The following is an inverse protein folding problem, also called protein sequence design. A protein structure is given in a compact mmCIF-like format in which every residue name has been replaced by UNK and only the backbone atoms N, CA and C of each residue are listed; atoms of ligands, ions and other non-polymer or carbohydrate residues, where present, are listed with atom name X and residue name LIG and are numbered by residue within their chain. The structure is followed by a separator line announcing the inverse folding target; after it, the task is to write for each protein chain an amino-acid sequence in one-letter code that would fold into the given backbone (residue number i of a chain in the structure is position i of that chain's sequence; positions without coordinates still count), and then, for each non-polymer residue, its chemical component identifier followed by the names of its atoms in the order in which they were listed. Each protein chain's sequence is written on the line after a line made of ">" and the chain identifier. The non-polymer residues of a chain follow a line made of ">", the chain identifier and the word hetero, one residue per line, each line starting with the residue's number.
data_IF_162490192092
#
_entry.id   IF_162490192092
#
_cell.length_a   1.000
_cell.length_b   1.000
_cell.length_c   1.000
_cell.angle_alpha   90.00
_cell.angle_beta   90.00
_cell.angle_gamma   90.00
#
_symmetry.space_group_name_H-M   'P 1'
#
loop_
_entity.id
_entity.type
_entity.pdbx_description
1 polymer ?
#
# COMPACT_ATOMS: atom_id res chain seq x y z
N UNK A 1 29.77 9.24 11.52
CA UNK A 1 28.90 10.45 12.14
C UNK A 1 27.54 10.55 11.59
N UNK A 2 26.91 10.23 12.48
CA UNK A 2 24.76 9.61 12.18
C UNK A 2 25.10 9.20 11.05
N UNK A 3 24.68 7.84 11.27
CA UNK A 3 24.00 6.45 10.58
C UNK A 3 22.43 6.64 11.29
N UNK A 4 21.93 7.97 11.01
CA UNK A 4 20.41 8.55 10.86
C UNK A 4 19.89 7.04 9.89
N UNK A 5 19.23 6.38 10.34
CA UNK A 5 18.92 5.16 9.84
C UNK A 5 17.64 5.57 8.14
N UNK A 6 18.42 5.81 7.09
CA UNK A 6 17.74 6.35 6.11
C UNK A 6 16.44 5.64 6.41
N UNK A 7 15.19 6.55 5.85
CA UNK A 7 13.96 6.57 6.10
C UNK A 7 14.11 5.61 4.66
N UNK A 8 12.86 4.81 3.81
CA UNK A 8 12.30 4.39 2.96
C UNK A 8 12.03 5.39 1.55
N UNK A 9 11.48 6.49 2.42
CA UNK A 9 11.39 7.95 1.59
C UNK A 9 12.86 8.44 1.25
N UNK A 10 13.35 8.95 2.02
CA UNK A 10 14.22 9.55 1.83
C UNK A 10 15.51 8.37 1.02
N UNK A 11 15.82 7.27 0.97
CA UNK A 11 16.79 6.49 -0.21
C UNK A 11 15.89 6.16 -1.59
N UNK A 12 14.60 6.42 -0.86
CA UNK A 12 13.90 6.17 -2.07
C UNK A 12 14.19 7.36 -3.29
N UNK A 13 14.26 8.59 -2.38
CA UNK A 13 14.34 9.95 -2.95
C UNK A 13 15.83 10.33 -3.71
N UNK A 14 16.78 9.17 -2.66
CA UNK A 14 17.74 9.95 -3.62
C UNK A 14 18.16 8.78 -4.70
N UNK A 15 17.55 7.48 -4.92
CA UNK A 15 17.44 6.83 -6.15
C UNK A 15 16.55 7.77 -7.08
N UNK A 16 15.69 8.28 -6.99
CA UNK A 16 15.08 8.71 -7.86
C UNK A 16 15.89 10.18 -8.66
N UNK A 17 16.59 10.83 -7.95
CA UNK A 17 17.80 11.99 -7.88
C UNK A 17 18.72 11.26 -8.85
N UNK A 18 18.78 10.26 -8.80
CA UNK A 18 20.29 9.53 -9.40
C UNK A 18 19.87 9.25 -10.57
N UNK A 19 18.94 8.67 -10.27
CA UNK A 19 17.72 7.86 -12.13
C UNK A 19 17.66 9.14 -12.98
N UNK A 20 17.68 10.63 -12.59
CA UNK A 20 16.95 11.57 -13.12
C UNK A 20 18.11 12.46 -13.69
N UNK A 21 19.29 12.31 -12.98
CA UNK A 21 20.60 12.85 -13.09
C UNK A 21 21.62 12.12 -13.90
N UNK A 22 21.18 11.08 -14.05
CA UNK A 22 21.96 10.03 -14.81
C UNK A 22 20.73 10.16 -16.35
N UNK A 23 19.84 10.09 -16.23
CA UNK A 23 18.77 10.81 -17.74
C UNK A 23 19.36 11.83 -18.36
N UNK A 24 19.62 12.87 -17.91
CA UNK A 24 19.79 14.69 -18.02
C UNK A 24 20.92 14.61 -18.55
N UNK A 25 21.97 14.07 -18.13
CA UNK A 25 23.42 13.75 -18.24
C UNK A 25 23.83 13.97 -19.81
N UNK A 26 24.36 14.98 -20.91
CA UNK A 26 24.60 14.86 -21.93
C UNK A 26 25.97 14.55 -22.24
N UNK A 27 26.78 14.83 -21.39
CA UNK A 27 28.38 14.03 -21.51
C UNK A 27 28.73 13.67 -20.04
N UNK A 28 28.56 12.33 -19.82
CA UNK A 28 29.08 11.95 -18.25
C UNK A 28 30.52 11.90 -17.95
N UNK A 29 30.46 12.19 -16.83
CA UNK A 29 31.90 12.23 -16.15
C UNK A 29 32.06 10.97 -15.53
N UNK A 30 33.18 10.37 -15.49
CA UNK A 30 33.29 8.67 -15.29
C UNK A 30 33.06 8.37 -14.02
N UNK A 31 33.64 9.36 -13.17
CA UNK A 31 34.13 8.90 -11.58
C UNK A 31 32.58 9.86 -11.01
N UNK A 32 32.17 10.68 -12.00
CA UNK A 32 30.72 11.07 -10.84
C UNK A 32 29.54 9.70 -11.18
N UNK A 33 29.67 9.04 -12.53
CA UNK A 33 29.23 7.98 -12.59
C UNK A 33 29.13 6.72 -11.64
N UNK A 34 30.12 6.10 -10.71
CA UNK A 34 30.81 5.38 -10.33
C UNK A 34 30.21 5.53 -8.88
N UNK A 35 30.38 7.36 -8.47
CA UNK A 35 29.55 7.81 -7.62
C UNK A 35 28.09 7.34 -7.08
N UNK A 36 27.56 7.85 -8.21
CA UNK A 36 26.08 7.87 -8.64
C UNK A 36 25.50 6.30 -8.43
N UNK A 37 26.86 5.28 -8.82
CA UNK A 37 26.16 3.99 -8.93
C UNK A 37 26.19 3.58 -7.83
N UNK A 38 27.36 3.17 -6.96
CA UNK A 38 27.78 3.16 -5.71
C UNK A 38 26.55 3.85 -4.42
N UNK A 39 26.00 4.92 -4.81
CA UNK A 39 25.46 5.36 -3.56
C UNK A 39 24.14 5.39 -3.95
N UNK A 40 23.39 5.01 -5.12
CA UNK A 40 22.15 4.26 -6.16
C UNK A 40 21.89 2.87 -4.84
N UNK A 41 23.15 1.99 -5.63
CA UNK A 41 22.89 0.71 -4.76
C UNK A 41 22.48 0.41 -3.18
N UNK A 42 23.18 1.43 -2.25
CA UNK A 42 23.43 1.27 -0.94
C UNK A 42 21.77 1.99 -1.25
N UNK A 43 21.25 3.25 -1.83
CA UNK A 43 19.86 3.34 -1.34
C UNK A 43 18.74 1.93 -1.61
N UNK A 44 19.06 1.63 -2.82
CA UNK A 44 18.56 0.56 -3.06
C UNK A 44 18.54 -0.78 -2.45
N UNK A 45 19.62 -0.79 -1.48
CA UNK A 45 19.77 -1.91 -0.45
C UNK A 45 18.65 -1.54 1.20
N UNK A 46 18.87 -0.42 1.47
CA UNK A 46 17.86 -0.04 1.85
C UNK A 46 16.48 0.28 1.80
N UNK A 47 16.12 0.58 1.06
CA UNK A 47 14.98 0.23 -0.13
C UNK A 47 14.48 -1.27 0.46
N UNK A 48 15.40 -2.13 0.02
CA UNK A 48 14.98 -3.51 -0.27
C UNK A 48 14.68 -3.99 1.48
N UNK A 49 15.42 -4.00 2.16
CA UNK A 49 15.45 -4.45 3.56
C UNK A 49 14.43 -3.54 4.52
N UNK A 50 13.49 -2.65 3.99
CA UNK A 50 12.31 -1.90 4.76
C UNK A 50 11.08 -2.76 4.27
N UNK A 51 10.96 -2.91 2.51
CA UNK A 51 9.96 -3.46 1.90
C UNK A 51 10.06 -4.73 2.91
N UNK A 52 11.29 -5.95 2.82
CA UNK A 52 11.60 -7.56 3.25
C UNK A 52 10.86 -6.94 5.26
N UNK A 53 11.23 -6.15 5.56
CA UNK A 53 10.90 -5.79 6.77
C UNK A 53 8.99 -5.43 7.07
N UNK A 54 8.53 -5.16 6.20
CA UNK A 54 6.80 -4.88 6.23
C UNK A 54 5.88 -6.58 5.13
N UNK A 55 6.84 -7.36 4.24
CA UNK A 55 6.49 -8.30 3.87
C UNK A 55 6.43 -9.00 5.18
N UNK A 56 7.15 -9.71 6.00
CA UNK A 56 7.50 -9.93 7.48
C UNK A 56 6.42 -9.63 8.10
N UNK A 57 5.89 -8.34 8.96
CA UNK A 57 5.16 -8.17 9.59
C UNK A 57 3.99 -8.18 8.96
N UNK A 58 3.64 -8.08 7.69
CA UNK A 58 2.36 -8.51 7.08
C UNK A 58 2.21 -9.80 7.52
N UNK A 59 3.11 -10.71 7.22
CA UNK A 59 2.82 -12.27 7.29
C UNK A 59 2.77 -12.95 8.20
N UNK A 60 3.19 -12.39 9.18
CA UNK A 60 3.16 -12.35 10.52
C UNK A 60 1.91 -11.86 11.44
N UNK A 61 1.28 -10.42 10.87
CA UNK A 61 0.26 -10.29 11.46
C UNK A 61 -1.21 -11.39 10.75
N UNK A 62 -0.79 -11.55 9.51
CA UNK A 62 -1.95 -12.86 8.83
C UNK A 62 -1.67 -14.26 9.53
N UNK A 63 -1.16 -14.69 9.80
CA UNK A 63 -0.56 -15.73 10.60
C UNK A 63 -1.04 -15.91 12.25
N UNK A 64 -1.14 -14.86 13.03
CA UNK A 64 -1.41 -14.40 14.13
C UNK A 64 -3.16 -14.76 14.02
N UNK A 65 -3.51 -13.67 13.21
CA UNK A 65 -4.75 -13.70 12.56
C UNK A 65 -5.97 -15.14 13.06
N UNK A 66 -5.22 -15.70 11.80
CA UNK A 66 -5.68 -16.87 11.90
C UNK A 66 -5.70 -18.31 12.91
N UNK A 67 -4.71 -18.27 13.74
CA UNK A 67 -5.06 -18.74 15.06
C UNK A 67 -5.70 -18.03 16.00
N UNK A 68 -6.13 -16.84 16.25
CA UNK A 68 -7.26 -16.28 16.78
C UNK A 68 -8.90 -16.71 16.34
N UNK A 69 -8.57 -17.99 15.60
CA UNK A 69 -10.59 -18.21 15.10
C UNK A 69 -10.65 -19.16 16.55
N UNK A 70 -11.61 -18.55 17.69
CA UNK A 70 -12.32 -19.38 18.63
C UNK A 70 -13.49 -20.45 17.97
N UNK A 71 -13.55 -21.30 18.15
CA UNK A 71 -14.55 -22.11 17.69
C UNK A 71 -15.96 -21.62 18.23
N UNK A 72 -16.32 -20.94 17.87
CA UNK A 72 -18.18 -20.31 18.52
C UNK A 72 -18.89 -21.57 17.99
N UNK A 73 -18.38 -22.46 18.95
CA UNK A 73 -20.23 -23.38 19.02
C UNK A 73 -21.57 -22.83 19.70
N UNK A 74 -21.86 -21.92 18.78
CA UNK A 74 -22.83 -21.21 19.24
C UNK A 74 -24.01 -22.07 19.03
N UNK A 75 -24.34 -22.91 20.77
CA UNK A 75 -25.83 -23.64 20.60
C UNK A 75 -27.34 -22.61 20.55
N UNK A 76 -27.61 -22.51 19.07
CA UNK A 76 -28.79 -21.84 19.57
C UNK A 76 -29.57 -22.28 19.74
N UNK A 77 -30.40 -21.67 20.63
CA UNK A 77 -31.82 -22.18 21.52
C UNK A 77 -32.82 -21.97 20.20
N UNK A 78 -33.44 -22.78 19.90
CA UNK A 78 -34.78 -22.57 18.62
C UNK A 78 -35.71 -21.72 19.49
N UNK A 79 -36.17 -20.57 19.30
CA UNK A 79 -36.75 -19.71 20.20
C UNK A 79 -38.29 -19.50 18.64
N UNK A 80 -38.37 -20.84 18.18
CA UNK A 80 -39.89 -20.34 16.99
C UNK A 80 -41.13 -19.73 18.08
N UNK A 81 -41.73 -19.04 16.65
CA UNK A 81 -43.31 -18.55 17.37
C UNK A 81 -43.46 -17.34 17.90
N UNK A 82 -43.25 -15.53 17.00
CA UNK A 82 -44.67 -15.23 16.54
C UNK A 82 -44.33 -13.83 15.93
N UNK A 83 -44.65 -13.79 14.70
CA UNK A 83 -46.11 -13.16 14.43
C UNK A 83 -46.19 -11.64 15.26
N UNK A 84 -45.91 -10.13 14.58
CA UNK A 84 -46.60 -9.47 13.37
C UNK A 84 -46.26 -8.54 12.68
N UNK A 85 -46.84 -8.44 11.30
CA UNK A 85 -46.77 -6.84 10.71
C UNK A 85 -47.11 -5.94 11.71
N UNK A 86 -46.40 -4.97 10.90
CA UNK A 86 -46.92 -3.60 10.47
C UNK A 86 -46.26 -2.86 9.31
N UNK A 87 -46.70 -2.20 8.28
CA UNK A 87 -46.27 -1.82 7.22
C UNK A 87 -46.29 -0.19 7.81
N UNK A 88 -45.52 0.66 7.00
CA UNK A 88 -45.49 1.95 6.72
C UNK A 88 -45.10 2.54 5.54
N UNK A 89 -46.04 3.22 4.45
CA UNK A 89 -45.31 3.06 3.43
C UNK A 89 -45.02 4.81 3.13
N UNK A 90 -43.40 5.10 2.56
CA UNK A 90 -43.17 6.15 1.64
C UNK A 90 -43.35 7.58 2.26
N UNK A 91 -42.74 8.83 1.87
CA UNK A 91 -41.88 8.67 0.16
C UNK A 91 -41.03 9.67 0.88
N UNK A 92 -39.50 9.81 -0.45
CA UNK A 92 -39.26 11.25 -1.00
C UNK A 92 -37.53 11.21 -0.20
N UNK A 93 -36.87 11.16 -0.96
CA UNK A 93 -35.88 12.25 -1.32
C UNK A 93 -34.60 11.47 -1.92
N UNK A 94 -34.58 12.11 -3.09
CA UNK A 94 -33.24 12.11 -4.19
C UNK A 94 -32.31 12.92 -4.14
N UNK A 95 -31.41 12.80 -4.17
CA UNK A 95 -30.68 13.32 -5.04
C UNK A 95 -29.23 12.97 -6.02
N UNK A 96 -28.92 13.21 -7.21
CA UNK A 96 -27.91 13.57 -7.73
C UNK A 96 -27.10 12.19 -8.40
N UNK A 97 -27.46 11.94 -9.10
CA UNK A 97 -25.98 12.19 -10.30
C UNK A 97 -24.85 11.37 -9.89
N UNK A 98 -24.16 10.13 -10.52
CA UNK A 98 -22.92 9.49 -10.68
C UNK A 98 -22.20 9.98 -11.77
N UNK A 99 -21.06 10.86 -12.24
CA UNK A 99 -20.34 10.97 -13.21
C UNK A 99 -19.61 9.63 -13.27
N UNK A 100 -19.88 9.17 -13.98
CA UNK A 100 -19.00 8.34 -14.27
C UNK A 100 -17.18 7.40 -14.55
N UNK A 101 -17.26 6.26 -13.64
CA UNK A 101 -15.83 5.99 -13.42
C UNK A 101 -15.02 5.47 -14.69
N UNK A 102 -15.03 6.23 -15.61
CA UNK A 102 -14.97 5.81 -16.92
C UNK A 102 -13.38 6.34 -17.91
N UNK A 103 -12.98 7.40 -17.25
CA UNK A 103 -11.57 7.83 -17.29
C UNK A 103 -10.77 8.11 -16.51
N UNK A 104 -10.36 7.40 -15.74
CA UNK A 104 -8.75 6.81 -15.51
C UNK A 104 -8.33 5.16 -15.66
N UNK A 105 -8.59 4.80 -16.34
CA UNK A 105 -7.88 3.67 -16.89
C UNK A 105 -7.04 3.91 -17.94
N UNK A 106 -6.80 4.40 -19.06
CA UNK A 106 -5.91 4.83 -20.40
C UNK A 106 -4.70 6.08 -19.63
N UNK A 107 -4.40 6.33 -18.48
CA UNK A 107 -3.19 6.64 -18.10
C UNK A 107 -2.31 6.27 -17.04
N UNK A 108 -1.68 4.98 -17.14
CA UNK A 108 -0.67 4.43 -16.70
C UNK A 108 0.27 4.05 -17.43
N UNK A 109 1.05 4.78 -17.33
CA UNK A 109 2.52 4.33 -18.13
C UNK A 109 3.86 4.11 -17.23
N UNK A 110 3.85 2.65 -17.63
CA UNK A 110 5.04 2.16 -16.95
C UNK A 110 6.49 2.41 -17.34
#
# INVERSE_FOLDING_TARGET
>A
MANEKKTFREAYGVLQGHAETLRNQTEPNIDDLLAIVEESVSAYRVCKERIDAVEKALEKALNDVADVVPQASESIPSRAKSASRQANVAPAQTPAANPGFDDLEDDIPF
#
